data_IF_710237712406
#
_entry.id   IF_710237712406
#
_cell.length_a   1.000
_cell.length_b   1.000
_cell.length_c   1.000
_cell.angle_alpha   90.00
_cell.angle_beta   90.00
_cell.angle_gamma   90.00
#
_symmetry.space_group_name_H-M   'P 1'
#
loop_
_entity.id
_entity.type
_entity.pdbx_description
1 polymer ?
#
# COMPACT_ATOMS: atom_id res chain seq x y z
N UNK A 1 21.60 37.33 37.40
CA UNK A 1 20.36 37.42 36.14
C UNK A 1 20.75 36.32 35.11
N UNK A 2 19.96 35.08 35.00
CA UNK A 2 19.08 35.79 33.70
C UNK A 2 17.52 34.89 34.40
N UNK A 3 16.07 35.55 34.34
CA UNK A 3 14.96 35.99 33.99
C UNK A 3 14.35 34.19 34.02
N UNK A 4 13.02 34.35 34.76
CA UNK A 4 11.55 33.94 34.69
C UNK A 4 11.51 34.04 32.37
N UNK A 5 11.16 32.91 31.93
CA UNK A 5 10.73 32.46 30.58
C UNK A 5 10.11 31.45 30.72
N UNK A 6 8.92 31.85 30.66
CA UNK A 6 7.54 30.78 30.65
C UNK A 6 7.45 29.86 30.15
N UNK A 7 7.26 28.55 30.76
CA UNK A 7 6.76 27.23 30.69
C UNK A 7 7.76 26.55 30.10
N UNK A 8 7.71 25.21 30.43
CA UNK A 8 8.13 23.75 29.47
C UNK A 8 7.47 23.97 28.04
N UNK A 9 7.73 24.41 27.09
CA UNK A 9 7.57 24.20 25.81
C UNK A 9 6.36 23.31 25.57
N UNK A 10 5.02 23.77 25.21
CA UNK A 10 4.09 22.86 24.66
C UNK A 10 4.62 22.59 23.28
N UNK A 11 5.19 23.16 22.45
CA UNK A 11 5.73 23.09 21.24
C UNK A 11 6.25 21.13 20.86
N UNK A 12 7.06 20.74 22.12
CA UNK A 12 7.34 19.42 21.75
C UNK A 12 6.54 18.20 22.63
N UNK A 13 5.83 18.81 23.01
CA UNK A 13 4.84 18.15 23.30
C UNK A 13 3.04 17.81 21.61
N UNK A 14 3.22 18.80 21.85
CA UNK A 14 2.58 19.17 20.25
C UNK A 14 2.71 18.17 19.10
N UNK A 15 4.47 18.37 18.69
CA UNK A 15 5.15 17.51 18.05
C UNK A 15 4.74 16.21 18.25
N UNK A 16 4.93 16.10 19.29
CA UNK A 16 4.83 14.16 19.69
C UNK A 16 3.71 13.75 19.85
N UNK A 17 2.44 14.15 19.97
CA UNK A 17 1.08 14.17 19.19
C UNK A 17 0.98 13.84 18.04
N UNK A 18 1.35 15.23 17.25
CA UNK A 18 0.91 15.39 15.58
C UNK A 18 2.02 14.44 15.22
N UNK A 19 3.00 13.81 15.30
CA UNK A 19 4.25 12.88 14.91
C UNK A 19 3.19 11.30 15.35
N UNK A 20 2.78 11.20 16.50
CA UNK A 20 2.27 9.44 16.17
C UNK A 20 2.10 8.86 15.18
N UNK A 21 2.72 7.86 14.76
CA UNK A 21 2.55 7.75 13.21
C UNK A 21 1.06 7.14 13.29
N UNK A 22 0.35 7.80 12.81
CA UNK A 22 -0.94 7.70 11.96
C UNK A 22 -0.37 6.28 11.16
N UNK A 23 -0.95 5.06 11.12
CA UNK A 23 -0.47 4.12 10.18
C UNK A 23 -1.37 4.94 8.89
N UNK A 24 -0.47 5.31 7.41
CA UNK A 24 -1.10 5.27 6.94
C UNK A 24 -2.31 4.68 6.10
N UNK A 25 -3.72 5.58 5.90
CA UNK A 25 -4.97 5.20 5.59
C UNK A 25 -4.73 3.83 4.67
N UNK A 26 -5.19 2.03 5.04
CA UNK A 26 -5.34 1.19 4.71
C UNK A 26 -5.60 1.72 2.83
N UNK A 27 -4.49 0.91 1.94
CA UNK A 27 -4.79 1.41 1.01
C UNK A 27 -6.26 0.93 0.76
N UNK A 28 -6.76 1.28 0.28
CA UNK A 28 -8.60 0.97 -0.06
C UNK A 28 -8.75 -0.41 -0.29
N UNK A 29 -9.50 -0.89 0.95
CA UNK A 29 -10.39 -2.49 0.46
C UNK A 29 -10.79 -3.02 -1.06
N UNK A 30 -10.55 -1.69 -1.75
CA UNK A 30 -11.05 -2.78 -3.07
C UNK A 30 -9.86 -3.53 -3.52
N UNK A 31 -10.05 -4.51 -3.59
CA UNK A 31 -9.84 -6.15 -4.11
C UNK A 31 -9.68 -6.42 -5.19
N UNK A 32 -8.79 -5.41 -6.03
CA UNK A 32 -8.28 -5.18 -7.62
C UNK A 32 -7.49 -6.03 -7.71
N UNK A 33 -7.72 -7.27 -8.74
CA UNK A 33 -6.53 -7.68 -9.75
C UNK A 33 -5.31 -7.62 -9.43
N UNK A 34 -4.90 -6.35 -9.25
CA UNK A 34 -3.43 -5.78 -8.88
C UNK A 34 -3.23 -5.84 -7.88
N UNK A 35 -4.18 -5.92 -6.43
CA UNK A 35 -3.70 -5.94 -5.26
C UNK A 35 -3.61 -7.78 -5.12
N UNK A 36 -4.52 -8.75 -5.39
CA UNK A 36 -4.46 -10.10 -5.40
C UNK A 36 -3.37 -10.64 -5.93
N UNK A 37 -2.65 -10.40 -7.18
CA UNK A 37 -1.62 -10.74 -7.61
C UNK A 37 -0.35 -10.82 -8.01
N UNK A 38 -0.36 -8.99 -7.48
CA UNK A 38 0.88 -7.89 -8.14
C UNK A 38 1.27 -6.83 -6.92
N UNK A 39 0.64 -7.02 -5.76
CA UNK A 39 1.23 -6.19 -4.28
C UNK A 39 1.84 -7.43 -3.41
N UNK A 40 2.91 -6.37 -2.78
CA UNK A 40 3.69 -7.11 -1.57
C UNK A 40 3.86 -8.92 -1.70
N UNK A 41 3.60 -9.47 -0.20
CA UNK A 41 3.38 -11.25 -0.18
C UNK A 41 2.48 -11.87 -1.17
N UNK A 42 1.53 -10.77 -1.94
CA UNK A 42 1.09 -11.99 -2.61
C UNK A 42 1.37 -11.73 -4.32
N UNK A 43 2.65 -11.19 -4.70
CA UNK A 43 3.64 -11.06 -5.81
C UNK A 43 3.66 -12.43 -6.29
N UNK A 44 2.76 -12.79 -7.32
CA UNK A 44 2.73 -13.57 -7.87
C UNK A 44 2.67 -14.52 -9.36
N UNK A 45 3.26 -15.20 -10.22
CA UNK A 45 3.39 -15.00 -11.33
C UNK A 45 2.13 -15.79 -12.25
N UNK A 46 0.93 -15.86 -11.09
CA UNK A 46 0.00 -16.44 -11.72
C UNK A 46 -0.97 -15.76 -12.72
N UNK A 47 -0.97 -14.70 -12.82
CA UNK A 47 -1.41 -13.53 -13.58
C UNK A 47 -0.72 -13.83 -15.21
N UNK A 48 0.52 -14.52 -15.42
CA UNK A 48 1.15 -14.72 -16.45
C UNK A 48 1.09 -16.13 -16.87
N UNK A 49 1.10 -17.07 -16.17
CA UNK A 49 0.13 -18.06 -16.81
C UNK A 49 -0.86 -18.00 -17.58
N UNK A 50 -1.93 -17.53 -16.53
CA UNK A 50 -3.49 -17.32 -17.07
C UNK A 50 -3.36 -16.55 -18.04
N UNK A 51 -2.48 -15.73 -18.59
CA UNK A 51 -2.60 -14.61 -19.75
C UNK A 51 -1.91 -16.04 -21.02
N UNK A 52 -0.70 -16.52 -20.56
CA UNK A 52 -0.57 -17.42 -21.53
C UNK A 52 -1.45 -18.54 -22.08
N UNK A 53 -2.12 -19.35 -20.95
CA UNK A 53 -3.30 -20.37 -21.18
C UNK A 53 -4.28 -19.61 -21.68
N UNK A 54 -4.54 -18.35 -21.77
CA UNK A 54 -5.74 -17.39 -22.30
C UNK A 54 -5.44 -17.31 -23.77
N UNK A 55 -4.09 -17.28 -24.02
CA UNK A 55 -4.07 -16.79 -25.18
C UNK A 55 -3.93 -18.10 -26.35
N UNK A 56 -2.95 -19.57 -25.68
CA UNK A 56 -2.95 -20.57 -26.38
C UNK A 56 -4.41 -21.08 -26.29
N UNK A 57 -5.12 -20.77 -25.67
CA UNK A 57 -6.78 -21.29 -25.60
C UNK A 57 -7.49 -20.76 -26.92
N UNK A 58 -7.18 -19.29 -27.00
CA UNK A 58 -8.13 -18.80 -27.68
C UNK A 58 -7.34 -18.78 -29.43
N UNK A 59 -6.08 -19.18 -29.26
CA UNK A 59 -5.90 -19.54 -30.46
C UNK A 59 -6.28 -20.90 -30.98
N UNK A 60 -6.12 -22.04 -30.48
CA UNK A 60 -7.11 -23.23 -30.54
C UNK A 60 -8.35 -23.12 -30.64
N UNK A 61 -9.25 -22.24 -29.72
CA UNK A 61 -10.31 -21.61 -30.98
C UNK A 61 -10.41 -21.07 -31.76
N UNK A 62 -9.48 -20.05 -32.49
CA UNK A 62 -9.62 -19.84 -33.32
C UNK A 62 -9.35 -20.55 -34.73
N UNK A 63 -8.07 -21.53 -34.35
CA UNK A 63 -7.76 -22.34 -35.76
C UNK A 63 -8.48 -24.05 -35.73
N UNK A 64 -9.18 -23.82 -35.12
CA UNK A 64 -10.11 -25.15 -35.04
C UNK A 64 -11.72 -24.52 -35.19
#
# INVERSE_FOLDING_TARGET
VQSTGQGPSLAPLVQLYSKLPKSPAPASDIRCFKERFMNGKNASGAPLLWFIFGVFGLGYTIDY
#
